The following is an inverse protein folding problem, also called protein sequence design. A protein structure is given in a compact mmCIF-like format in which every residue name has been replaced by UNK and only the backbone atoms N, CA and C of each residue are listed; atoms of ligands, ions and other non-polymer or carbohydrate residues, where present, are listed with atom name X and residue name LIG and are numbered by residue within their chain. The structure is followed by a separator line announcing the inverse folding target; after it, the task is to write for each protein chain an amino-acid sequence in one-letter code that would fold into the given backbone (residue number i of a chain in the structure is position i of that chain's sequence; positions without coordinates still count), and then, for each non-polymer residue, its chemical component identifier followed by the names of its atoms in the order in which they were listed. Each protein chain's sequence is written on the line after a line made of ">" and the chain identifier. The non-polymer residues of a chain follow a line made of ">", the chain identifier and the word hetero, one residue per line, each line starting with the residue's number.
data_IF_266953782515
#
_entry.id   IF_266953782515
#
_cell.length_a   1.000
_cell.length_b   1.000
_cell.length_c   1.000
_cell.angle_alpha   90.00
_cell.angle_beta   90.00
_cell.angle_gamma   90.00
#
_symmetry.space_group_name_H-M   'P 1'
#
loop_
_entity.id
_entity.type
_entity.pdbx_description
1 polymer ?
#
# COMPACT_ATOMS: atom_id res chain seq x y z
N UNK A 1 -1.17 39.02 3.13
CA UNK A 1 -0.72 38.67 1.50
C UNK A 1 0.29 37.65 2.50
N UNK A 2 -0.35 35.88 2.21
CA UNK A 2 0.63 34.78 2.11
C UNK A 2 1.30 34.95 0.86
N UNK A 3 3.21 34.81 1.22
CA UNK A 3 4.06 34.45 0.19
C UNK A 3 3.67 33.35 -0.60
N UNK A 4 3.83 32.60 -2.06
CA UNK A 4 3.66 31.57 -2.26
C UNK A 4 5.09 31.23 -2.15
N UNK A 5 5.61 29.94 -1.14
CA UNK A 5 6.59 28.98 -1.31
C UNK A 5 7.03 28.27 -2.84
N UNK A 6 7.93 28.56 -3.56
CA UNK A 6 8.00 27.96 -4.59
C UNK A 6 9.00 27.16 -4.79
N UNK A 7 8.47 25.72 -4.36
CA UNK A 7 9.55 24.58 -3.91
C UNK A 7 9.94 24.48 -5.59
N UNK A 8 11.05 25.08 -5.48
CA UNK A 8 12.07 24.59 -6.59
C UNK A 8 13.39 23.47 -6.30
N UNK A 9 13.25 22.47 -6.32
CA UNK A 9 14.23 21.50 -5.76
C UNK A 9 13.94 20.03 -7.03
N UNK A 10 14.75 19.86 -8.18
CA UNK A 10 15.48 18.77 -8.72
C UNK A 10 15.15 17.17 -7.98
N UNK A 11 14.43 16.04 -8.94
CA UNK A 11 14.52 14.60 -8.56
C UNK A 11 13.42 13.66 -7.45
N UNK A 12 12.56 14.35 -7.01
CA UNK A 12 11.17 13.60 -6.25
C UNK A 12 10.96 12.55 -7.69
N UNK A 13 10.81 11.18 -7.51
CA UNK A 13 10.22 10.24 -8.35
C UNK A 13 8.78 10.56 -7.56
N UNK A 14 7.90 10.89 -8.44
CA UNK A 14 6.44 10.87 -7.82
C UNK A 14 5.73 9.72 -7.55
N UNK A 15 5.61 9.70 -6.14
CA UNK A 15 4.90 8.95 -5.56
C UNK A 15 3.22 8.44 -5.75
N UNK A 16 3.01 7.08 -6.73
CA UNK A 16 1.77 6.83 -7.04
C UNK A 16 1.10 5.74 -6.08
N UNK A 17 -0.01 6.23 -5.61
CA UNK A 17 -1.22 5.60 -4.51
C UNK A 17 -1.91 4.59 -5.34
N UNK A 18 -2.01 3.80 -5.54
CA UNK A 18 -2.71 2.72 -5.66
C UNK A 18 -3.88 1.98 -4.41
N UNK A 19 -4.92 2.04 -4.64
CA UNK A 19 -5.48 1.59 -3.47
C UNK A 19 -6.85 0.68 -3.99
N UNK A 20 -7.45 0.03 -3.26
CA UNK A 20 -9.02 -0.80 -3.72
C UNK A 20 -9.84 -0.06 -3.29
N UNK A 21 -10.66 0.92 -4.26
CA UNK A 21 -11.80 1.48 -3.95
C UNK A 21 -13.14 0.70 -3.49
N UNK A 22 -12.93 -0.50 -3.04
CA UNK A 22 -13.83 -1.93 -2.60
C UNK A 22 -14.71 -0.26 -0.98
N UNK A 23 -16.14 -0.01 -1.47
CA UNK A 23 -16.81 0.57 -0.67
C UNK A 23 -16.37 1.48 0.64
N UNK A 24 -15.19 1.66 0.92
CA UNK A 24 -14.70 2.19 1.78
C UNK A 24 -14.54 3.97 1.49
N UNK A 25 -15.46 4.15 2.15
CA UNK A 25 -15.65 5.99 1.70
C UNK A 25 -14.24 6.80 1.83
N UNK A 26 -13.36 6.80 1.15
CA UNK A 26 -11.94 7.67 1.38
C UNK A 26 -12.65 9.29 1.48
N UNK A 27 -12.60 9.33 2.72
CA UNK A 27 -12.91 10.48 3.51
C UNK A 27 -12.47 11.82 2.79
N UNK A 28 -12.61 13.20 2.44
CA UNK A 28 -11.98 14.33 2.20
C UNK A 28 -10.91 14.69 2.81
N UNK A 29 -10.62 13.82 4.59
CA UNK A 29 -9.80 13.94 5.12
C UNK A 29 -8.38 13.07 4.37
N UNK A 30 -8.83 12.11 4.01
CA UNK A 30 -8.14 11.04 3.08
C UNK A 30 -7.20 11.91 1.85
N UNK A 31 -8.49 11.98 1.31
CA UNK A 31 -8.06 12.61 -0.17
C UNK A 31 -6.90 14.27 0.60
N UNK A 32 -7.23 14.71 1.36
CA UNK A 32 -6.19 16.24 1.50
C UNK A 32 -5.38 15.93 2.21
N UNK A 33 -4.95 14.55 2.87
CA UNK A 33 -3.50 14.25 3.51
C UNK A 33 -2.71 13.79 2.24
N UNK A 34 -2.99 12.93 1.24
CA UNK A 34 -2.66 12.58 -0.14
C UNK A 34 -1.79 13.57 -0.70
N UNK A 35 -3.23 14.48 -0.94
CA UNK A 35 -2.70 16.11 -1.68
C UNK A 35 -1.37 16.39 -0.89
N UNK A 36 -1.58 16.96 0.45
CA UNK A 36 -0.44 16.92 0.95
C UNK A 36 0.86 16.61 1.41
N UNK A 37 0.84 15.57 1.41
CA UNK A 37 1.91 14.59 0.52
C UNK A 37 2.43 14.44 -1.02
N UNK A 38 1.86 15.37 -1.78
CA UNK A 38 2.14 15.49 -2.97
C UNK A 38 2.27 13.87 -3.73
N UNK A 39 0.89 13.49 -3.28
CA UNK A 39 1.28 12.12 -4.01
C UNK A 39 0.00 11.85 -5.19
N UNK A 40 0.37 11.46 -6.36
CA UNK A 40 -0.41 10.48 -7.53
C UNK A 40 -1.36 9.81 -7.25
N UNK A 41 -2.98 10.37 -6.85
CA UNK A 41 -3.54 8.70 -6.66
C UNK A 41 -3.83 8.44 -8.02
N UNK A 42 -3.70 7.04 -8.11
CA UNK A 42 -4.07 6.28 -8.79
C UNK A 42 -5.68 5.76 -9.38
N UNK A 43 -6.34 5.92 -9.95
CA UNK A 43 -8.01 5.69 -10.13
C UNK A 43 -7.96 4.27 -10.54
N UNK A 44 -8.36 3.35 -9.50
CA UNK A 44 -8.60 2.27 -9.77
C UNK A 44 -9.97 1.53 -10.09
N UNK A 45 -9.74 0.86 -11.06
CA UNK A 45 -11.06 0.40 -12.02
C UNK A 45 -12.42 -0.14 -10.41
N UNK A 46 -13.53 0.39 -10.95
CA UNK A 46 -14.58 -0.28 -9.78
C UNK A 46 -14.52 -1.64 -9.76
N UNK A 47 -14.04 -2.48 -8.11
CA UNK A 47 -14.19 -3.73 -8.61
C UNK A 47 -13.16 -4.91 -9.35
N UNK A 48 -12.17 -4.81 -9.29
CA UNK A 48 -11.08 -5.70 -10.08
C UNK A 48 -10.73 -6.13 -8.95
N UNK A 49 -11.38 -7.85 -8.60
CA UNK A 49 -10.67 -8.46 -7.39
C UNK A 49 -8.84 -8.69 -8.07
N UNK A 50 -8.43 -9.10 -9.27
CA UNK A 50 -7.20 -9.07 -9.90
C UNK A 50 -6.48 -8.68 -9.66
N UNK A 51 -6.65 -7.24 -9.41
CA UNK A 51 -5.42 -5.77 -8.95
C UNK A 51 -5.06 -6.10 -7.59
N UNK A 52 -5.55 -7.22 -7.42
CA UNK A 52 -4.83 -7.38 -5.39
C UNK A 52 -4.44 -8.88 -5.34
N UNK A 53 -3.58 -9.71 -6.44
CA UNK A 53 -3.21 -10.93 -6.63
C UNK A 53 -2.36 -11.42 -5.63
N UNK A 54 -1.46 -10.40 -5.19
CA UNK A 54 -0.47 -10.85 -4.14
C UNK A 54 -1.08 -9.92 -3.06
N UNK A 55 -1.75 -9.57 -3.06
CA UNK A 55 -2.12 -8.92 -1.63
C UNK A 55 -2.71 -10.41 -0.68
N UNK A 56 -3.39 -11.12 -1.81
CA UNK A 56 -3.77 -12.06 -0.97
C UNK A 56 -2.70 -13.06 -0.63
N UNK A 57 -1.35 -13.12 -1.66
CA UNK A 57 -0.84 -14.11 -1.16
C UNK A 57 0.60 -13.54 -0.09
N UNK A 58 0.25 -12.20 0.25
CA UNK A 58 1.48 -11.63 1.76
C UNK A 58 0.54 -11.88 2.79
N UNK A 59 -0.88 -11.75 2.78
CA UNK A 59 -2.09 -12.18 3.66
C UNK A 59 -1.84 -13.06 4.22
N UNK A 60 -2.11 -14.61 3.12
CA UNK A 60 -1.75 -16.10 3.24
C UNK A 60 -0.21 -16.43 4.07
N UNK A 61 0.80 -15.61 3.87
CA UNK A 61 1.88 -15.69 4.05
C UNK A 61 1.99 -15.25 5.38
N UNK A 62 1.60 -14.04 5.62
CA UNK A 62 1.59 -13.41 7.08
C UNK A 62 0.43 -14.81 7.85
N UNK A 63 -0.58 -14.89 7.64
CA UNK A 63 -1.65 -15.99 8.31
C UNK A 63 -0.43 -17.52 8.58
N UNK A 64 -0.30 -17.80 7.45
CA UNK A 64 1.11 -19.20 7.80
C UNK A 64 2.31 -18.66 9.21
N UNK A 65 2.70 -17.37 9.26
CA UNK A 65 3.56 -17.23 9.75
C UNK A 65 3.00 -17.13 11.34
N UNK A 66 1.87 -16.70 11.51
CA UNK A 66 1.42 -16.69 12.20
C UNK A 66 0.43 -17.92 13.02
N UNK A 67 0.50 -18.94 12.25
CA UNK A 67 -0.16 -19.94 12.55
C UNK A 67 0.33 -20.56 13.59
N UNK A 68 -0.43 -21.18 14.74
CA UNK A 68 0.04 -21.98 16.13
C UNK A 68 0.50 -21.11 16.56
N UNK A 69 1.03 -19.52 16.35
CA UNK A 69 1.13 -18.61 17.60
C UNK A 69 -0.12 -17.68 18.13
N UNK A 70 -0.32 -18.25 19.01
CA UNK A 70 -1.39 -17.64 20.32
C UNK A 70 -0.48 -16.61 20.80
N UNK A 71 -1.07 -15.53 20.26
CA UNK A 71 -0.84 -14.20 21.13
C UNK A 71 -1.81 -13.23 22.29
N UNK A 72 -1.97 -13.77 23.43
CA UNK A 72 -2.32 -13.10 24.41
C UNK A 72 -2.65 -11.41 24.46
N UNK A 73 -1.41 -10.85 23.85
CA UNK A 73 -1.48 -9.28 24.07
C UNK A 73 -1.26 -9.07 22.65
N UNK A 74 -1.71 -7.73 22.45
CA UNK A 74 -1.46 -6.99 21.13
C UNK A 74 0.06 -6.39 20.73
N UNK A 75 0.65 -6.10 22.08
CA UNK A 75 2.52 -5.85 21.66
C UNK A 75 3.09 -7.44 20.98
N UNK A 76 2.65 -8.51 21.26
CA UNK A 76 3.24 -9.46 21.06
C UNK A 76 3.05 -9.82 19.63
N UNK A 77 1.78 -9.63 19.35
CA UNK A 77 1.32 -9.86 17.86
C UNK A 77 1.84 -8.73 17.12
N UNK A 78 1.60 -7.05 17.25
CA UNK A 78 2.67 -6.35 16.95
C UNK A 78 4.13 -7.02 16.42
N UNK A 79 4.86 -7.00 17.20
CA UNK A 79 5.99 -8.04 17.05
C UNK A 79 6.55 -8.83 16.65
N UNK A 80 5.16 -10.25 16.06
CA UNK A 80 5.61 -10.68 15.53
C UNK A 80 5.61 -10.50 14.15
N UNK A 81 4.56 -9.50 13.67
CA UNK A 81 4.02 -8.94 12.28
C UNK A 81 5.12 -7.83 11.96
N UNK A 82 5.64 -6.93 12.86
CA UNK A 82 7.35 -6.61 12.29
C UNK A 82 8.04 -7.74 11.89
N UNK A 83 8.45 -8.86 12.53
CA UNK A 83 9.34 -9.68 12.43
C UNK A 83 9.09 -10.34 10.83
N UNK A 84 7.80 -10.69 10.96
CA UNK A 84 7.31 -10.85 9.20
C UNK A 84 7.77 -10.19 8.25
N UNK A 85 7.60 -8.93 8.66
CA UNK A 85 8.23 -7.47 7.72
C UNK A 85 9.08 -7.45 7.30
N UNK A 86 10.16 -7.91 8.37
CA UNK A 86 11.74 -7.76 7.85
C UNK A 86 11.79 -9.12 7.03
N UNK A 87 11.35 -10.27 7.44
CA UNK A 87 11.53 -11.27 6.76
C UNK A 87 11.08 -11.94 5.21
N UNK A 88 10.24 -10.93 4.92
CA UNK A 88 9.85 -10.79 3.99
C UNK A 88 10.86 -10.13 2.52
N UNK A 89 11.22 -10.97 1.49
CA UNK A 89 12.02 -10.66 0.40
C UNK A 89 11.60 -9.47 -0.17
N UNK A 90 12.12 -8.47 -0.35
CA UNK A 90 12.05 -7.50 -1.39
C UNK A 90 11.69 -7.77 -2.99
N UNK A 91 11.80 -8.47 -3.22
CA UNK A 91 11.78 -9.30 -4.67
C UNK A 91 10.19 -9.29 -4.70
N UNK A 92 9.52 -10.10 -3.58
CA UNK A 92 8.40 -10.54 -3.05
C UNK A 92 7.44 -8.96 -3.77
N UNK A 93 7.69 -8.14 -3.07
CA UNK A 93 6.62 -6.51 -3.41
C UNK A 93 7.40 -6.13 -5.01
N UNK A 94 8.31 -6.45 -5.05
CA UNK A 94 9.23 -6.12 -6.59
C UNK A 94 8.14 -6.32 -7.57
N UNK A 95 8.28 -7.76 -7.67
CA UNK A 95 7.15 -8.62 -8.79
C UNK A 95 5.89 -7.97 -8.75
N UNK A 96 5.39 -7.26 -7.63
CA UNK A 96 3.63 -6.72 -8.03
C UNK A 96 3.81 -5.33 -8.67
N UNK A 97 5.07 -4.54 -8.25
CA UNK A 97 4.95 -3.28 -8.84
C UNK A 97 5.08 -3.48 -9.99
N UNK A 98 5.82 -4.64 -10.69
CA UNK A 98 6.49 -4.52 -12.18
C UNK A 98 5.16 -5.49 -12.55
N UNK A 99 4.03 -6.17 -12.55
CA UNK A 99 3.14 -6.32 -12.83
C UNK A 99 1.80 -5.52 -12.87
N UNK A 100 1.92 -5.03 -12.12
CA UNK A 100 0.63 -3.93 -12.39
C UNK A 100 0.24 -2.87 -14.12
N UNK A 101 1.62 -3.12 -14.64
CA UNK A 101 1.14 -2.50 -15.70
C UNK A 101 0.38 -3.17 -17.14
N UNK A 102 0.56 -4.38 -16.44
CA UNK A 102 -0.37 -5.41 -17.45
C UNK A 102 -1.74 -5.80 -16.93
N UNK A 103 -2.39 -5.83 -15.57
CA UNK A 103 -3.32 -5.87 -15.29
C UNK A 103 -4.07 -4.69 -15.73
N UNK A 104 -3.37 -3.39 -16.03
CA UNK A 104 -4.35 -2.41 -16.23
C UNK A 104 -5.09 -2.39 -18.01
N UNK A 105 -4.38 -3.36 -18.60
CA UNK A 105 -4.35 -2.69 -20.39
C UNK A 105 -5.39 -3.89 -20.58
N UNK A 106 -6.30 -4.50 -19.78
CA UNK A 106 -7.61 -5.33 -20.16
C UNK A 106 -8.51 -4.98 -19.75
#
# INVERSE_FOLDING_TARGET
>A
MPAKIARNSSNYRTIRFLHNTARLRTTRVTRQKLLDFGWEVLTSPPHRPDLAPKDYLLFLALSNALQGKASEDLRTLGSLVEQFSVSVPIQFYAGDIETLPEIGKQ
#
